data_IF_261583758612
#
_entry.id   IF_261583758612
#
_cell.length_a   1.000
_cell.length_b   1.000
_cell.length_c   1.000
_cell.angle_alpha   90.00
_cell.angle_beta   90.00
_cell.angle_gamma   90.00
#
_symmetry.space_group_name_H-M   'P 1'
#
loop_
_entity.id
_entity.type
_entity.pdbx_description
1 polymer ?
#
# COMPACT_ATOMS: atom_id res chain seq x y z
N UNK A 1 16.84 8.11 -50.01
CA UNK A 1 16.22 7.00 -51.50
C UNK A 1 14.52 7.98 -52.30
N UNK A 2 13.70 8.06 -51.95
CA UNK A 2 12.65 9.00 -52.41
C UNK A 2 12.97 10.90 -53.06
N UNK A 3 14.25 11.06 -52.02
CA UNK A 3 14.99 12.52 -52.57
C UNK A 3 15.13 12.27 -54.03
N UNK A 4 16.19 11.42 -53.87
CA UNK A 4 16.84 11.10 -55.82
C UNK A 4 16.42 10.65 -56.43
N UNK A 5 14.64 9.63 -56.70
CA UNK A 5 13.82 9.93 -57.24
C UNK A 5 13.29 11.18 -57.24
N UNK A 6 12.57 11.57 -56.88
CA UNK A 6 12.19 13.05 -57.32
C UNK A 6 12.81 13.81 -57.81
N UNK A 7 14.15 13.83 -57.69
CA UNK A 7 15.88 14.53 -58.50
C UNK A 7 15.35 14.35 -59.86
N UNK A 8 15.32 12.97 -59.96
CA UNK A 8 15.57 12.50 -61.44
C UNK A 8 14.58 12.61 -62.15
N UNK A 9 13.00 12.61 -61.75
CA UNK A 9 11.91 13.12 -61.68
C UNK A 9 12.04 14.60 -62.92
N UNK A 10 12.39 15.35 -61.64
CA UNK A 10 11.98 16.21 -61.78
C UNK A 10 13.16 16.83 -63.39
N UNK A 11 14.13 16.07 -62.69
CA UNK A 11 15.30 16.46 -64.20
C UNK A 11 14.75 16.12 -65.68
N UNK A 12 14.12 15.16 -65.42
CA UNK A 12 13.18 14.17 -66.84
C UNK A 12 12.57 15.27 -67.30
N UNK A 13 11.71 16.04 -66.82
CA UNK A 13 10.48 16.93 -67.23
C UNK A 13 11.05 18.34 -67.69
N UNK A 14 11.95 18.50 -66.81
CA UNK A 14 12.96 19.92 -67.71
C UNK A 14 13.51 19.69 -68.67
N UNK A 15 14.12 18.58 -68.58
CA UNK A 15 14.92 18.02 -70.04
C UNK A 15 13.88 18.03 -71.43
N UNK A 16 12.07 17.33 -71.03
CA UNK A 16 11.44 17.25 -71.99
C UNK A 16 10.69 18.58 -72.25
N UNK A 17 10.41 19.77 -71.39
CA UNK A 17 10.40 21.12 -71.40
C UNK A 17 11.04 21.97 -72.33
N UNK A 18 12.90 21.60 -71.68
CA UNK A 18 13.67 22.43 -72.54
C UNK A 18 13.44 21.60 -74.45
N UNK A 19 13.34 20.62 -74.34
CA UNK A 19 12.84 20.29 -76.08
C UNK A 19 11.62 20.99 -76.71
N UNK A 20 10.94 21.50 -75.79
CA UNK A 20 9.31 22.24 -76.26
C UNK A 20 9.95 23.34 -76.63
N UNK A 21 10.84 24.26 -75.39
CA UNK A 21 11.03 25.41 -75.79
C UNK A 21 12.13 25.77 -77.27
N UNK A 22 13.19 24.69 -77.18
CA UNK A 22 14.16 24.60 -78.71
C UNK A 22 12.81 24.69 -79.97
N UNK A 23 11.92 23.60 -80.19
CA UNK A 23 10.75 23.45 -80.90
C UNK A 23 9.98 24.90 -81.12
N UNK A 24 9.45 25.41 -80.22
CA UNK A 24 8.95 26.58 -80.48
C UNK A 24 9.65 27.89 -80.71
N UNK A 25 10.74 27.69 -80.48
CA UNK A 25 11.96 29.03 -81.02
C UNK A 25 12.27 28.76 -82.32
N UNK A 26 12.51 27.08 -82.91
CA UNK A 26 12.52 27.42 -84.23
C UNK A 26 11.02 27.47 -85.34
N UNK A 27 10.12 27.19 -84.34
CA UNK A 27 9.03 27.41 -85.08
C UNK A 27 8.80 28.89 -84.85
N UNK A 28 8.80 29.53 -84.06
CA UNK A 28 8.41 31.16 -84.00
C UNK A 28 9.38 31.80 -84.85
N UNK A 29 10.78 31.71 -85.20
CA UNK A 29 11.48 32.13 -86.86
C UNK A 29 10.95 31.77 -88.04
N UNK A 30 10.22 30.86 -87.69
CA UNK A 30 9.93 30.73 -89.13
C UNK A 30 8.07 31.64 -89.32
N UNK A 31 6.92 31.15 -88.55
CA UNK A 31 6.02 31.40 -88.31
C UNK A 31 5.79 32.61 -87.02
N UNK A 32 6.12 33.80 -86.84
CA UNK A 32 5.72 34.61 -85.61
C UNK A 32 4.21 34.89 -85.42
N UNK A 33 3.47 34.46 -85.93
CA UNK A 33 1.91 34.03 -85.74
C UNK A 33 1.83 32.88 -84.76
N UNK A 34 2.62 32.32 -84.69
CA UNK A 34 2.67 30.47 -83.52
C UNK A 34 2.43 31.20 -82.45
N UNK A 35 3.19 32.07 -82.21
CA UNK A 35 3.29 32.77 -80.49
C UNK A 35 2.18 33.13 -79.53
N UNK A 36 0.61 32.67 -80.24
CA UNK A 36 -0.30 33.41 -79.71
C UNK A 36 -0.81 33.39 -78.13
N UNK A 37 -0.86 34.53 -77.15
CA UNK A 37 -0.66 34.17 -76.08
C UNK A 37 -2.10 33.23 -75.22
N UNK A 38 -2.56 32.98 -76.45
CA UNK A 38 -3.83 31.83 -75.75
C UNK A 38 -3.12 30.42 -76.34
N UNK A 39 -2.22 30.32 -77.02
CA UNK A 39 -1.42 28.84 -77.03
C UNK A 39 -0.57 28.95 -75.96
N UNK A 40 -0.06 29.93 -75.62
CA UNK A 40 1.40 29.70 -74.72
C UNK A 40 0.77 29.52 -73.32
N UNK A 41 -0.36 29.80 -72.83
CA UNK A 41 -0.85 30.42 -71.81
C UNK A 41 -1.06 28.67 -71.21
N UNK A 42 -1.30 27.59 -71.55
CA UNK A 42 -1.78 26.28 -71.39
C UNK A 42 -0.33 25.20 -70.97
N UNK A 43 0.80 26.32 -71.53
CA UNK A 43 1.74 25.27 -70.87
C UNK A 43 2.19 24.78 -69.87
N UNK A 44 2.59 23.78 -69.21
CA UNK A 44 3.32 23.51 -68.29
C UNK A 44 5.15 23.49 -68.27
N UNK A 45 5.68 24.15 -67.29
CA UNK A 45 6.74 24.31 -67.09
C UNK A 45 7.66 25.12 -68.59
N UNK A 46 7.10 25.98 -69.23
CA UNK A 46 7.28 26.86 -69.96
C UNK A 46 6.90 28.39 -70.28
N UNK A 47 7.66 29.32 -69.99
CA UNK A 47 6.79 30.29 -70.30
C UNK A 47 7.49 31.16 -71.23
N UNK A 48 6.20 32.06 -72.05
CA UNK A 48 6.76 32.99 -72.94
C UNK A 48 6.71 34.62 -72.95
N UNK A 49 7.80 35.24 -72.45
CA UNK A 49 8.02 36.83 -72.02
C UNK A 49 7.71 37.55 -72.92
N UNK A 50 7.42 38.44 -73.64
CA UNK A 50 7.32 39.39 -74.43
C UNK A 50 8.21 40.64 -73.64
N UNK A 51 9.08 40.77 -73.90
CA UNK A 51 9.74 42.28 -73.77
C UNK A 51 9.81 43.45 -74.26
N UNK A 52 10.04 44.56 -73.60
CA UNK A 52 9.51 45.88 -74.08
C UNK A 52 10.91 46.11 -75.28
N UNK A 53 10.97 47.13 -75.47
CA UNK A 53 12.11 47.59 -76.45
C UNK A 53 13.83 47.74 -75.51
N UNK A 54 13.42 48.26 -74.23
CA UNK A 54 14.32 48.84 -73.69
C UNK A 54 14.34 47.67 -72.23
N UNK A 55 13.54 46.50 -72.01
CA UNK A 55 13.61 46.09 -70.94
C UNK A 55 14.87 44.64 -70.77
N UNK A 56 15.68 44.50 -69.81
CA UNK A 56 16.46 43.60 -69.70
C UNK A 56 15.52 42.13 -69.92
N UNK A 57 16.60 40.91 -70.02
CA UNK A 57 16.10 40.03 -70.67
C UNK A 57 16.98 38.99 -69.30
N UNK A 58 15.80 39.22 -68.47
CA UNK A 58 15.92 38.29 -67.20
C UNK A 58 15.03 37.65 -66.58
N UNK A 59 15.04 36.18 -66.23
CA UNK A 59 13.75 35.70 -65.66
C UNK A 59 13.46 36.51 -64.34
N UNK A 60 12.21 36.39 -64.03
CA UNK A 60 12.25 36.83 -62.22
C UNK A 60 12.78 35.64 -61.68
N UNK A 61 13.72 35.86 -60.38
CA UNK A 61 14.17 35.79 -59.58
C UNK A 61 13.61 34.65 -58.55
N UNK A 62 13.04 33.11 -58.24
CA UNK A 62 12.62 32.69 -56.88
C UNK A 62 13.20 33.27 -55.77
N UNK A 63 12.89 33.67 -54.81
CA UNK A 63 12.95 34.19 -53.25
C UNK A 63 12.56 33.23 -52.01
N UNK A 64 13.54 32.82 -50.93
CA UNK A 64 12.84 32.19 -49.77
C UNK A 64 13.20 30.80 -49.71
N UNK A 65 12.42 30.09 -49.41
CA UNK A 65 12.26 28.34 -49.44
C UNK A 65 12.33 28.11 -51.04
N UNK A 66 11.43 28.90 -51.91
CA UNK A 66 11.79 28.29 -53.36
C UNK A 66 13.11 28.19 -54.12
N UNK A 67 13.73 29.28 -53.69
CA UNK A 67 15.08 30.09 -54.17
C UNK A 67 16.24 28.83 -53.60
N UNK A 68 15.44 28.43 -52.33
CA UNK A 68 16.77 27.30 -51.33
C UNK A 68 16.64 25.93 -51.92
N UNK A 69 15.46 25.29 -52.03
CA UNK A 69 14.78 24.02 -52.95
C UNK A 69 15.69 23.96 -54.46
N UNK A 70 15.29 25.29 -55.23
CA UNK A 70 15.86 25.47 -56.31
C UNK A 70 17.18 25.11 -56.65
N UNK A 71 17.72 26.03 -55.56
CA UNK A 71 19.13 26.15 -55.66
C UNK A 71 19.64 24.60 -55.60
N UNK A 72 18.93 23.33 -54.26
CA UNK A 72 19.23 22.76 -54.09
C UNK A 72 18.89 21.35 -54.80
N UNK A 73 17.79 21.07 -55.72
CA UNK A 73 17.03 20.68 -56.64
C UNK A 73 17.79 20.23 -57.87
N UNK A 74 17.94 21.21 -58.50
CA UNK A 74 18.16 21.74 -59.89
C UNK A 74 19.29 22.34 -60.11
N UNK A 75 20.24 22.62 -58.97
CA UNK A 75 21.73 22.96 -59.53
C UNK A 75 22.02 24.45 -60.10
N UNK A 76 22.53 25.03 -60.71
CA UNK A 76 23.26 26.48 -61.20
C UNK A 76 22.77 25.79 -62.90
N UNK A 77 21.99 24.85 -63.29
CA UNK A 77 22.65 24.38 -64.45
C UNK A 77 21.33 24.38 -65.42
N UNK A 78 20.37 24.92 -65.43
CA UNK A 78 18.75 24.70 -65.58
C UNK A 78 17.94 26.20 -66.31
N UNK A 79 18.98 27.05 -66.77
CA UNK A 79 18.10 28.18 -67.44
C UNK A 79 18.71 28.35 -68.67
N UNK A 80 17.58 27.57 -68.92
CA UNK A 80 17.53 27.38 -70.50
C UNK A 80 16.41 28.12 -71.20
N UNK A 81 16.72 29.52 -71.28
CA UNK A 81 16.11 30.79 -72.17
C UNK A 81 16.87 31.41 -73.21
N UNK A 82 15.67 31.17 -74.67
CA UNK A 82 15.87 31.60 -75.96
C UNK A 82 15.40 32.84 -76.43
N UNK A 83 16.10 33.42 -76.16
CA UNK A 83 15.22 35.34 -76.68
C UNK A 83 15.39 35.15 -77.77
N UNK A 84 14.43 35.91 -78.83
CA UNK A 84 14.02 35.95 -80.02
C UNK A 84 13.74 37.00 -80.23
N UNK A 85 14.50 37.33 -81.63
CA UNK A 85 13.94 39.07 -81.83
C UNK A 85 12.91 38.31 -83.28
N UNK A 86 11.88 39.03 -83.16
CA UNK A 86 10.95 38.75 -84.68
C UNK A 86 11.15 39.46 -85.18
N UNK A 87 11.02 39.56 -86.90
CA UNK A 87 10.80 40.51 -88.25
C UNK A 87 10.29 42.01 -87.67
N UNK A 88 9.06 42.25 -86.72
CA UNK A 88 8.73 43.28 -86.55
C UNK A 88 9.22 43.95 -85.38
N UNK A 89 10.56 43.61 -84.91
CA UNK A 89 10.97 44.32 -83.69
C UNK A 89 10.81 44.20 -82.23
N UNK A 90 9.76 43.23 -82.49
CA UNK A 90 9.29 42.62 -81.09
C UNK A 90 10.11 41.40 -80.90
N UNK A 91 10.51 41.25 -78.83
CA UNK A 91 11.63 40.58 -78.83
C UNK A 91 11.02 39.51 -77.54
N UNK A 92 10.90 38.36 -77.65
CA UNK A 92 10.29 37.30 -77.03
C UNK A 92 11.41 36.57 -76.70
N UNK A 93 11.22 36.07 -75.47
CA UNK A 93 12.62 35.30 -74.31
C UNK A 93 11.13 34.00 -73.91
N UNK A 94 11.59 32.51 -74.26
CA UNK A 94 10.92 31.08 -74.03
C UNK A 94 11.53 30.80 -72.99
N UNK A 95 11.12 30.65 -71.97
CA UNK A 95 12.05 29.77 -70.89
C UNK A 95 11.35 28.78 -70.15
N UNK A 96 12.16 27.65 -69.75
CA UNK A 96 11.95 26.73 -68.92
C UNK A 96 11.81 27.02 -67.53
N UNK A 97 10.12 27.21 -66.94
CA UNK A 97 9.84 27.42 -65.48
C UNK A 97 9.93 26.20 -64.38
N UNK A 98 10.91 26.26 -63.42
CA UNK A 98 11.07 24.95 -62.94
C UNK A 98 10.21 25.67 -61.74
N UNK A 99 9.65 26.66 -61.51
CA UNK A 99 8.75 26.66 -60.02
C UNK A 99 7.95 25.98 -59.87
N UNK A 100 6.91 25.27 -61.03
CA UNK A 100 5.71 24.42 -60.83
C UNK A 100 6.06 23.32 -60.42
N UNK A 101 7.64 22.96 -60.48
CA UNK A 101 8.25 21.75 -59.86
C UNK A 101 8.68 21.71 -58.43
N UNK A 102 8.89 22.89 -58.19
CA UNK A 102 9.20 23.37 -56.77
C UNK A 102 7.99 23.87 -55.94
N UNK A 103 6.80 24.18 -56.39
CA UNK A 103 5.91 23.80 -55.90
C UNK A 103 5.08 22.68 -55.09
N UNK A 104 5.26 21.73 -56.54
CA UNK A 104 4.86 19.87 -56.61
C UNK A 104 5.66 19.34 -55.13
N UNK A 105 6.53 19.67 -55.73
CA UNK A 105 7.38 18.57 -54.06
C UNK A 105 7.09 19.48 -52.84
N UNK A 106 7.23 20.58 -52.56
CA UNK A 106 6.62 21.75 -51.64
C UNK A 106 5.63 21.41 -51.05
N UNK A 107 3.97 21.18 -51.46
CA UNK A 107 3.32 20.58 -51.41
C UNK A 107 3.20 19.54 -50.74
N UNK A 108 3.79 18.61 -51.55
CA UNK A 108 4.37 17.01 -50.82
C UNK A 108 4.85 16.69 -49.92
N UNK A 109 5.67 17.56 -49.58
CA UNK A 109 6.19 18.00 -48.26
C UNK A 109 5.68 18.12 -47.39
N UNK A 110 5.02 18.99 -47.49
CA UNK A 110 3.85 19.61 -46.70
C UNK A 110 2.68 18.72 -46.24
N UNK A 111 2.46 18.61 -47.25
CA UNK A 111 1.55 16.67 -46.88
C UNK A 111 2.14 15.84 -46.03
N UNK A 112 2.96 15.31 -46.36
CA UNK A 112 4.25 14.34 -45.88
C UNK A 112 4.26 14.97 -44.23
N UNK A 113 4.66 15.96 -43.65
CA UNK A 113 5.15 16.71 -42.73
C UNK A 113 3.16 17.12 -41.33
N UNK A 114 2.60 17.25 -42.67
CA UNK A 114 0.74 17.00 -41.76
C UNK A 114 0.82 15.80 -41.09
N UNK A 115 0.91 14.41 -42.65
CA UNK A 115 0.63 13.61 -42.30
C UNK A 115 1.74 12.59 -40.55
N UNK A 116 2.16 13.01 -41.14
CA UNK A 116 3.94 12.77 -39.90
C UNK A 116 3.46 13.25 -38.39
N UNK A 117 2.87 14.61 -38.37
CA UNK A 117 2.18 15.25 -37.55
C UNK A 117 1.18 14.51 -36.57
N UNK A 118 0.32 14.34 -37.73
CA UNK A 118 -1.23 13.53 -36.80
C UNK A 118 -0.82 12.35 -36.20
N UNK A 119 -0.12 11.60 -37.02
CA UNK A 119 0.33 10.61 -36.82
C UNK A 119 1.61 10.32 -35.36
N UNK A 120 1.91 11.45 -35.15
CA UNK A 120 2.45 11.44 -33.61
C UNK A 120 1.44 12.17 -32.46
N UNK A 121 0.76 13.10 -32.93
CA UNK A 121 -0.33 13.56 -32.35
C UNK A 121 -1.33 12.26 -31.70
N UNK A 122 -1.88 11.33 -32.73
CA UNK A 122 -2.27 10.01 -32.56
C UNK A 122 -1.74 9.45 -31.33
N UNK A 123 -0.37 8.75 -31.69
CA UNK A 123 0.55 7.97 -30.63
C UNK A 123 0.61 8.46 -29.33
N UNK A 124 0.91 10.08 -29.17
CA UNK A 124 0.92 10.50 -28.29
C UNK A 124 -0.26 10.63 -27.36
N UNK A 125 -1.66 11.04 -27.60
CA UNK A 125 -3.07 10.91 -27.52
C UNK A 125 -2.86 9.33 -26.58
N UNK A 126 -2.71 8.58 -27.62
CA UNK A 126 -2.80 6.79 -26.89
C UNK A 126 -1.67 6.66 -26.01
N UNK A 127 -1.09 6.89 -25.71
CA UNK A 127 -0.09 6.87 -24.94
C UNK A 127 -0.13 7.58 -23.47
N UNK A 128 -1.00 8.98 -23.68
CA UNK A 128 -1.35 9.64 -22.59
C UNK A 128 -2.74 9.28 -22.16
N UNK A 129 -3.85 8.50 -22.82
CA UNK A 129 -4.60 7.52 -22.56
C UNK A 129 -4.25 6.33 -21.50
N UNK A 130 -3.64 5.61 -22.26
CA UNK A 130 -2.79 4.09 -21.54
C UNK A 130 -1.94 4.51 -20.16
N UNK A 131 -1.48 5.51 -20.10
CA UNK A 131 -0.87 6.20 -18.79
C UNK A 131 -1.78 6.74 -17.93
N UNK A 132 -2.68 7.48 -18.24
CA UNK A 132 -3.90 7.84 -17.18
C UNK A 132 -4.35 6.66 -16.71
N UNK A 133 -4.84 5.66 -17.64
CA UNK A 133 -6.00 4.60 -17.56
C UNK A 133 -4.73 3.41 -15.96
N UNK A 134 -3.44 3.17 -16.39
CA UNK A 134 -2.51 2.85 -15.15
C UNK A 134 -2.61 3.42 -14.10
N UNK A 135 -2.22 4.51 -14.06
CA UNK A 135 -2.28 5.67 -12.79
C UNK A 135 -3.94 5.50 -11.87
N UNK A 136 -4.90 5.25 -12.36
CA UNK A 136 -5.94 5.46 -11.84
C UNK A 136 -5.92 4.21 -10.49
N UNK A 137 -5.58 3.18 -11.55
CA UNK A 137 -5.57 1.85 -10.61
C UNK A 137 -4.55 1.84 -9.12
N UNK A 138 -3.47 2.76 -9.38
CA UNK A 138 -2.76 2.91 -8.68
C UNK A 138 -2.89 4.02 -7.54
N UNK A 139 -4.07 5.08 -7.79
CA UNK A 139 -4.65 5.99 -7.16
C UNK A 139 -6.28 5.05 -6.20
N UNK A 140 -6.63 4.44 -6.76
CA UNK A 140 -7.72 3.63 -6.00
C UNK A 140 -6.87 2.41 -4.73
N UNK A 141 -5.47 1.95 -5.22
CA UNK A 141 -5.20 1.19 -4.15
C UNK A 141 -4.29 1.97 -3.11
N UNK A 142 -3.98 2.96 -3.39
CA UNK A 142 -3.16 4.10 -2.00
C UNK A 142 -4.55 4.77 -1.42
N UNK A 143 -5.87 4.76 -2.26
CA UNK A 143 -6.86 4.97 -1.59
C UNK A 143 -7.43 3.72 -0.64
N UNK A 144 -7.41 2.61 -1.26
CA UNK A 144 -7.87 2.06 0.09
C UNK A 144 -6.35 1.31 0.93
N UNK A 145 -5.40 1.10 0.82
CA UNK A 145 -4.34 1.59 2.10
C UNK A 145 -4.73 2.53 3.12
N UNK A 146 -5.26 4.11 2.55
CA UNK A 146 -4.94 4.66 3.78
C UNK A 146 -6.34 4.51 4.43
N UNK A 147 -7.32 4.55 3.84
CA UNK A 147 -8.64 3.71 4.25
C UNK A 147 -8.12 2.57 5.49
N UNK A 148 -7.96 1.44 5.50
CA UNK A 148 -7.36 0.41 6.01
C UNK A 148 -5.99 1.10 6.97
N UNK A 149 -5.23 1.97 6.84
CA UNK A 149 -4.07 2.42 7.43
C UNK A 149 -5.23 3.11 8.91
N UNK A 150 -6.19 3.63 8.44
CA UNK A 150 -7.09 4.77 9.43
C UNK A 150 -8.09 4.21 10.07
N UNK A 151 -8.23 2.24 9.94
CA UNK A 151 -8.72 1.29 10.46
C UNK A 151 -10.16 1.12 9.92
N UNK A 152 -10.37 1.21 8.60
CA UNK A 152 -11.48 0.80 7.75
C UNK A 152 -11.30 -0.18 7.51
N UNK A 153 -11.44 -1.43 7.99
CA UNK A 153 -10.77 -2.47 7.03
C UNK A 153 -12.02 -3.23 6.23
N UNK A 154 -13.29 -2.65 5.81
CA UNK A 154 -14.52 -2.78 5.27
C UNK A 154 -14.26 -2.53 3.78
N UNK A 155 -12.80 -1.68 3.43
CA UNK A 155 -12.57 -1.63 1.91
C UNK A 155 -12.00 -2.59 1.18
N UNK A 156 -12.70 -2.78 0.14
CA UNK A 156 -12.22 -3.55 -0.64
C UNK A 156 -11.76 -3.49 -2.68
N UNK A 157 -10.98 -3.55 -2.77
CA UNK A 157 -10.27 -3.42 -4.15
C UNK A 157 -11.37 -4.27 -5.38
N UNK A 158 -11.75 -3.83 -6.52
CA UNK A 158 -12.07 -4.33 -7.52
C UNK A 158 -11.33 -5.06 -8.43
N UNK A 159 -11.96 -6.14 -8.34
CA UNK A 159 -10.99 -7.20 -9.27
C UNK A 159 -10.73 -7.11 -10.46
N UNK A 160 -10.99 -5.73 -10.95
CA UNK A 160 -11.09 -5.50 -12.34
C UNK A 160 -9.81 -5.05 -13.38
N UNK A 161 -9.42 -5.42 -14.36
CA UNK A 161 -8.21 -4.69 -15.07
C UNK A 161 -7.16 -6.21 -15.47
N UNK A 162 -5.90 -5.69 -15.47
CA UNK A 162 -5.11 -7.02 -16.36
C UNK A 162 -5.31 -7.91 -14.88
N UNK A 163 -4.09 -9.16 -15.41
CA UNK A 163 -4.03 -10.27 -14.65
C UNK A 163 -3.29 -10.29 -12.87
N UNK A 164 -2.01 -9.16 -13.59
CA UNK A 164 -1.31 -8.63 -12.50
C UNK A 164 -1.92 -7.77 -11.37
N UNK A 165 -2.75 -6.61 -11.94
CA UNK A 165 -4.06 -5.90 -10.95
C UNK A 165 -5.03 -6.84 -10.16
N UNK A 166 -5.71 -7.58 -10.84
CA UNK A 166 -6.47 -8.47 -10.23
C UNK A 166 -5.69 -9.06 -9.28
N UNK A 167 -4.71 -9.68 -9.47
CA UNK A 167 -4.10 -10.46 -8.26
C UNK A 167 -3.66 -9.83 -7.06
N UNK A 168 -2.99 -8.72 -7.22
CA UNK A 168 -2.91 -7.40 -6.17
C UNK A 168 -4.40 -7.39 -5.31
N UNK A 169 -5.48 -7.16 -6.26
CA UNK A 169 -6.46 -6.70 -5.58
C UNK A 169 -7.50 -7.77 -4.58
N UNK A 170 -6.69 -9.01 -4.96
CA UNK A 170 -7.46 -10.62 -4.34
C UNK A 170 -6.57 -10.60 -3.21
N UNK A 171 -5.09 -10.05 -3.41
CA UNK A 171 -4.09 -10.37 -2.28
C UNK A 171 -4.44 -9.37 -0.97
N UNK A 172 -4.86 -8.21 -1.64
CA UNK A 172 -5.49 -6.87 -0.93
C UNK A 172 -6.37 -7.30 0.30
N UNK A 173 -7.75 -7.62 -0.87
CA UNK A 173 -9.14 -8.39 -0.04
C UNK A 173 -8.65 -9.45 0.85
N UNK A 174 -8.02 -10.53 0.23
CA UNK A 174 -7.25 -11.17 2.01
C UNK A 174 -6.79 -10.77 2.79
N UNK A 175 -5.81 -9.85 2.90
CA UNK A 175 -5.09 -9.70 3.97
C UNK A 175 -6.23 -8.87 4.51
N UNK A 176 -6.69 -7.85 4.32
CA UNK A 176 -7.89 -7.19 4.73
C UNK A 176 -9.15 -7.56 5.59
N UNK A 177 -9.26 -8.81 4.83
CA UNK A 177 -10.06 -9.79 5.50
C UNK A 177 -9.76 -10.22 7.18
N UNK A 178 -8.48 -10.78 6.66
CA UNK A 178 -7.76 -11.39 7.96
C UNK A 178 -7.56 -10.16 9.08
N UNK A 179 -7.23 -9.13 8.79
CA UNK A 179 -7.30 -8.01 9.61
C UNK A 179 -8.53 -7.61 10.46
N UNK A 180 -9.22 -7.31 9.85
CA UNK A 180 -10.74 -7.91 10.27
C UNK A 180 -11.22 -8.79 11.24
N UNK A 181 -10.88 -10.08 10.83
CA UNK A 181 -11.23 -10.96 11.65
C UNK A 181 -10.55 -11.19 12.62
N UNK A 182 -9.29 -10.91 12.91
CA UNK A 182 -7.81 -10.77 14.58
C UNK A 182 -8.43 -9.78 14.92
N UNK A 183 -9.20 -9.20 14.63
CA UNK A 183 -9.47 -7.52 15.11
C UNK A 183 -11.08 -7.88 16.02
N UNK A 184 -11.70 -8.64 14.70
CA UNK A 184 -12.74 -9.20 15.76
C UNK A 184 -12.57 -10.36 16.97
N UNK A 185 -12.10 -10.95 16.68
CA UNK A 185 -11.57 -12.11 17.76
C UNK A 185 -10.61 -11.63 19.03
N UNK A 186 -10.10 -10.36 18.72
CA UNK A 186 -9.41 -9.66 19.92
C UNK A 186 -10.47 -9.22 20.44
N UNK A 187 -11.36 -8.31 19.94
CA UNK A 187 -12.64 -7.56 20.47
C UNK A 187 -13.24 -8.60 21.76
N UNK A 188 -13.36 -9.99 20.68
CA UNK A 188 -14.53 -10.99 21.73
C UNK A 188 -13.79 -11.23 22.89
N UNK A 189 -12.24 -11.76 22.70
CA UNK A 189 -11.26 -12.22 23.97
C UNK A 189 -11.42 -10.84 24.75
N UNK A 190 -11.12 -9.67 24.89
CA UNK A 190 -11.68 -8.81 25.25
C UNK A 190 -12.73 -8.57 25.95
N UNK A 191 -13.61 -9.10 25.45
CA UNK A 191 -15.22 -8.59 25.92
C UNK A 191 -15.48 -9.88 27.14
N UNK A 192 -14.61 -11.22 26.38
CA UNK A 192 -14.94 -12.46 27.26
C UNK A 192 -13.74 -12.54 28.74
N UNK A 193 -12.56 -11.76 28.93
CA UNK A 193 -12.01 -11.05 30.39
C UNK A 193 -12.47 -10.31 30.86
N UNK A 194 -13.13 -9.24 30.40
CA UNK A 194 -13.62 -8.15 30.90
C UNK A 194 -14.93 -9.18 31.76
N UNK A 195 -15.66 -9.94 31.03
CA UNK A 195 -17.14 -10.43 31.89
C UNK A 195 -16.34 -11.27 32.64
N UNK A 196 -15.57 -12.31 32.32
CA UNK A 196 -14.97 -13.09 33.73
C UNK A 196 -14.19 -12.06 35.08
N UNK A 197 -13.62 -10.97 34.29
CA UNK A 197 -13.19 -10.26 35.58
C UNK A 197 -14.33 -9.98 36.51
N UNK A 198 -15.46 -9.54 35.93
CA UNK A 198 -16.39 -8.86 37.00
C UNK A 198 -17.37 -9.64 37.26
N UNK A 199 -17.39 -11.00 36.72
CA UNK A 199 -18.00 -12.35 37.56
C UNK A 199 -16.84 -12.30 38.99
N UNK A 200 -15.52 -12.77 38.81
CA UNK A 200 -14.89 -12.79 39.81
C UNK A 200 -14.76 -11.62 41.27
N UNK A 201 -15.38 -10.54 40.29
CA UNK A 201 -15.23 -9.45 41.67
C UNK A 201 -16.66 -9.36 41.88
N UNK A 202 -17.86 -9.75 41.12
CA UNK A 202 -18.90 -10.51 42.08
C UNK A 202 -18.84 -11.19 43.10
N UNK A 203 -18.39 -12.36 42.58
CA UNK A 203 -18.50 -13.43 43.36
C UNK A 203 -17.43 -13.41 44.61
N UNK A 204 -15.97 -12.32 44.59
CA UNK A 204 -15.36 -12.19 45.70
C UNK A 204 -16.29 -11.36 46.68
N UNK A 205 -17.50 -10.42 45.92
CA UNK A 205 -17.91 -9.20 47.07
C UNK A 205 -18.91 -10.32 47.64
N UNK A 206 -19.89 -11.08 46.84
CA UNK A 206 -20.09 -12.07 47.86
C UNK A 206 -19.73 -12.92 48.84
N UNK A 207 -18.59 -13.82 48.27
CA UNK A 207 -17.69 -14.23 49.56
C UNK A 207 -17.58 -13.66 50.61
N UNK A 208 -16.97 -12.05 50.22
CA UNK A 208 -16.42 -11.29 51.72
C UNK A 208 -17.78 -11.08 52.47
N UNK A 209 -18.88 -10.89 51.99
CA UNK A 209 -19.62 -10.07 52.26
C UNK A 209 -20.59 -11.26 53.25
N UNK A 210 -20.63 -12.49 52.55
CA UNK A 210 -21.89 -13.13 53.64
C UNK A 210 -20.39 -13.86 54.74
N UNK A 211 -19.48 -13.98 53.94
CA UNK A 211 -18.27 -14.58 55.28
C UNK A 211 -17.87 -13.49 56.69
N UNK A 212 -17.80 -12.45 56.44
CA UNK A 212 -17.43 -11.03 57.40
C UNK A 212 -18.63 -10.76 57.63
N UNK A 213 -20.04 -10.62 56.92
CA UNK A 213 -21.20 -10.42 57.63
C UNK A 213 -21.63 -11.19 58.32
N UNK A 214 -21.74 -12.68 57.89
CA UNK A 214 -21.79 -13.27 59.42
C UNK A 214 -21.32 -13.40 60.91
N UNK A 215 -20.19 -13.39 60.77
CA UNK A 215 -18.98 -13.42 61.76
C UNK A 215 -19.27 -12.29 62.85
N UNK A 216 -19.64 -10.99 61.92
CA UNK A 216 -19.67 -9.21 62.56
C UNK A 216 -21.43 -9.41 63.22
N UNK A 217 -22.14 -10.27 62.35
CA UNK A 217 -23.56 -10.12 63.44
C UNK A 217 -23.23 -11.01 64.51
N UNK A 218 -22.69 -12.14 64.52
CA UNK A 218 -22.38 -13.19 65.44
C UNK A 218 -21.50 -12.68 67.06
N UNK A 219 -20.40 -12.10 66.43
CA UNK A 219 -19.76 -10.76 67.72
C UNK A 219 -20.93 -10.23 68.15
N UNK A 220 -21.87 -9.47 67.39
CA UNK A 220 -22.52 -7.96 67.68
C UNK A 220 -23.51 -8.87 68.89
N UNK A 221 -24.56 -9.95 68.26
CA UNK A 221 -25.08 -10.62 69.38
C UNK A 221 -24.55 -10.84 70.59
N UNK A 222 -23.52 -11.59 70.64
CA UNK A 222 -22.57 -12.21 71.40
C UNK A 222 -22.34 -11.06 72.66
N UNK A 223 -21.91 -9.91 72.28
CA UNK A 223 -21.64 -8.36 72.99
C UNK A 223 -23.02 -8.03 73.56
N UNK A 224 -24.34 -7.89 72.73
CA UNK A 224 -25.23 -8.00 73.11
C UNK A 224 -25.89 -9.37 74.65
N UNK A 225 -25.65 -9.86 74.24
CA UNK A 225 -25.39 -11.26 75.61
C UNK A 225 -24.63 -10.82 76.49
N UNK A 226 -23.38 -10.30 76.36
CA UNK A 226 -22.47 -9.97 77.56
C UNK A 226 -23.29 -9.05 78.28
N UNK A 227 -23.64 -7.66 77.65
CA UNK A 227 -24.62 -6.69 78.30
C UNK A 227 -25.73 -7.48 79.69
N UNK A 228 -26.58 -8.34 78.74
CA UNK A 228 -27.29 -8.96 79.35
C UNK A 228 -27.23 -10.10 80.87
N UNK A 229 -25.91 -10.48 80.53
CA UNK A 229 -25.18 -11.35 81.72
C UNK A 229 -24.45 -10.64 82.46
N UNK A 230 -24.11 -9.28 82.66
CA UNK A 230 -22.95 -8.72 83.18
C UNK A 230 -22.99 -8.95 84.96
N UNK A 231 -23.59 -9.08 85.44
CA UNK A 231 -24.41 -9.73 86.74
C UNK A 231 -24.00 -11.24 87.35
N UNK A 232 -23.45 -12.23 85.79
CA UNK A 232 -23.47 -13.54 86.56
C UNK A 232 -21.90 -13.90 86.07
N UNK A 233 -21.14 -13.85 86.68
CA UNK A 233 -19.72 -13.50 86.55
C UNK A 233 -18.85 -15.21 85.75
N UNK A 234 -20.00 -15.94 85.88
CA UNK A 234 -19.46 -17.24 84.83
C UNK A 234 -20.01 -17.25 83.84
N UNK A 235 -21.11 -17.00 83.36
CA UNK A 235 -22.12 -16.59 82.08
C UNK A 235 -21.28 -15.76 81.46
N UNK A 236 -20.62 -14.31 81.69
CA UNK A 236 -20.17 -13.15 81.48
C UNK A 236 -18.52 -13.86 80.71
N UNK A 237 -18.03 -14.97 81.94
CA UNK A 237 -16.36 -15.95 81.37
C UNK A 237 -16.92 -16.74 80.55
N UNK A 238 -17.64 -17.37 80.38
CA UNK A 238 -18.17 -18.41 78.83
C UNK A 238 -18.22 -17.47 77.78
N UNK A 239 -19.08 -16.45 77.74
CA UNK A 239 -19.36 -15.89 76.66
C UNK A 239 -18.32 -15.03 75.71
N UNK A 240 -17.05 -14.66 77.03
CA UNK A 240 -15.90 -14.29 76.22
C UNK A 240 -14.96 -14.52 75.48
N UNK A 241 -14.68 -16.33 75.92
CA UNK A 241 -13.76 -17.39 75.72
C UNK A 241 -14.46 -17.56 74.54
N UNK A 242 -15.92 -17.73 74.10
CA UNK A 242 -17.22 -18.15 73.25
C UNK A 242 -16.38 -16.71 71.80
N UNK A 243 -16.35 -15.39 72.28
CA UNK A 243 -15.91 -14.44 71.72
C UNK A 243 -15.09 -14.10 71.37
N UNK A 244 -13.66 -15.04 71.93
CA UNK A 244 -12.28 -14.82 71.30
C UNK A 244 -11.94 -15.98 70.17
N UNK A 245 -13.12 -17.07 70.80
CA UNK A 245 -12.54 -18.36 69.61
C UNK A 245 -13.09 -17.57 68.40
N UNK A 246 -14.38 -17.42 68.29
CA UNK A 246 -14.67 -16.61 66.94
C UNK A 246 -14.44 -15.42 66.68
N UNK A 247 -13.59 -14.70 67.37
CA UNK A 247 -12.43 -14.24 66.55
C UNK A 247 -11.67 -14.03 66.22
N UNK A 248 -10.21 -15.20 67.01
CA UNK A 248 -10.16 -16.35 66.19
C UNK A 248 -10.16 -16.56 64.76
N UNK A 249 -11.17 -17.25 64.58
CA UNK A 249 -11.76 -18.25 63.33
C UNK A 249 -12.35 -16.87 62.63
N UNK A 250 -13.17 -15.83 63.16
CA UNK A 250 -12.61 -14.84 62.05
C UNK A 250 -10.97 -14.25 61.10
N UNK A 251 -10.11 -14.31 62.25
CA UNK A 251 -8.77 -13.84 61.77
C UNK A 251 -8.21 -14.50 61.03
N UNK A 252 -8.57 -16.27 60.82
CA UNK A 252 -8.09 -17.30 59.86
C UNK A 252 -8.79 -17.55 59.12
N UNK A 253 -10.42 -17.35 58.92
CA UNK A 253 -10.75 -16.91 58.04
C UNK A 253 -10.42 -15.97 56.73
N UNK A 254 -10.35 -14.76 57.24
CA UNK A 254 -9.32 -13.43 56.52
C UNK A 254 -7.98 -14.06 55.93
N UNK A 255 -7.81 -14.15 57.18
CA UNK A 255 -6.24 -14.96 56.51
C UNK A 255 -6.05 -15.87 55.08
N UNK A 256 -6.79 -17.40 55.08
CA UNK A 256 -7.65 -17.52 54.19
C UNK A 256 -7.96 -16.87 52.76
N UNK A 257 -8.63 -16.06 53.08
CA UNK A 257 -9.14 -15.24 51.68
C UNK A 257 -8.69 -14.55 51.08
N UNK A 258 -7.68 -13.52 51.94
CA UNK A 258 -6.71 -12.59 51.66
C UNK A 258 -5.34 -13.70 50.37
N UNK A 259 -4.86 -14.84 51.32
CA UNK A 259 -4.34 -15.73 51.00
C UNK A 259 -4.51 -16.18 49.33
N UNK A 260 -5.90 -16.80 49.32
CA UNK A 260 -6.44 -17.02 48.05
C UNK A 260 -6.50 -15.83 46.91
N UNK A 261 -6.44 -14.72 47.15
CA UNK A 261 -6.81 -13.14 46.82
C UNK A 261 -5.00 -12.81 46.27
N UNK A 262 -4.71 -12.90 46.84
CA UNK A 262 -3.07 -12.46 47.15
C UNK A 262 -2.04 -13.02 47.99
N UNK A 263 -1.09 -13.66 47.11
CA UNK A 263 -0.09 -14.73 48.06
C UNK A 263 0.84 -13.32 48.76
N UNK A 264 0.03 -13.06 49.84
CA UNK A 264 1.16 -11.95 50.53
C UNK A 264 2.77 -12.04 51.05
N UNK A 265 2.95 -13.45 51.20
CA UNK A 265 3.93 -14.35 51.44
C UNK A 265 5.23 -13.73 49.97
N UNK A 266 4.34 -13.63 49.09
CA UNK A 266 5.25 -13.18 47.75
C UNK A 266 6.10 -11.85 47.77
N UNK A 267 5.31 -11.01 48.69
CA UNK A 267 5.53 -9.41 48.85
C UNK A 267 6.98 -9.32 49.84
N UNK A 268 7.09 -10.04 51.16
CA UNK A 268 8.10 -10.19 51.47
C UNK A 268 9.06 -11.23 51.54
N UNK A 269 8.78 -11.95 51.02
CA UNK A 269 10.05 -13.48 51.00
C UNK A 269 10.41 -13.77 49.72
N UNK A 270 11.46 -14.34 49.36
CA UNK A 270 11.76 -15.17 48.30
C UNK A 270 11.36 -15.88 48.49
N UNK A 271 10.68 -15.92 46.85
CA UNK A 271 9.96 -17.44 46.19
C UNK A 271 10.35 -18.82 47.12
N UNK A 272 11.22 -19.30 46.98
CA UNK A 272 12.00 -20.97 48.10
C UNK A 272 11.22 -20.73 48.95
N UNK A 273 11.16 -19.76 49.69
CA UNK A 273 10.74 -19.47 51.39
C UNK A 273 9.50 -19.59 51.12
N UNK A 274 8.19 -18.79 50.36
CA UNK A 274 6.78 -18.53 50.22
C UNK A 274 6.53 -20.30 49.43
N UNK A 275 7.34 -21.07 48.89
CA UNK A 275 7.00 -22.36 48.19
C UNK A 275 7.07 -22.91 49.58
N UNK A 276 8.02 -23.14 50.48
CA UNK A 276 8.31 -23.71 51.62
C UNK A 276 7.38 -23.91 52.45
N UNK A 277 6.98 -21.91 52.79
CA UNK A 277 5.36 -22.19 53.95
C UNK A 277 4.36 -22.22 53.36
N UNK A 278 3.84 -22.45 51.79
CA UNK A 278 2.78 -23.13 51.21
C UNK A 278 2.64 -24.48 51.48
N UNK A 279 3.70 -25.00 51.05
CA UNK A 279 3.95 -26.77 50.95
C UNK A 279 3.53 -26.98 52.85
N UNK A 280 4.20 -26.16 53.83
CA UNK A 280 4.33 -26.52 54.81
C UNK A 280 2.69 -26.32 55.68
N UNK A 281 1.95 -25.53 55.05
CA UNK A 281 0.81 -25.38 55.59
C UNK A 281 -0.38 -25.95 54.90
N UNK A 282 0.23 -26.42 53.61
CA UNK A 282 -1.10 -27.55 52.99
C UNK A 282 -0.50 -29.01 53.65
N UNK A 283 1.02 -29.56 53.82
CA UNK A 283 0.72 -30.66 54.98
C UNK A 283 0.34 -30.42 56.11
N UNK A 284 0.16 -29.78 56.97
CA UNK A 284 -0.75 -29.57 58.10
C UNK A 284 -1.89 -29.66 58.23
N UNK A 285 -2.75 -29.34 57.07
CA UNK A 285 -3.92 -29.35 56.74
C UNK A 285 -4.48 -30.77 56.15
N UNK A 286 -3.41 -31.03 54.78
CA UNK A 286 -4.15 -31.98 54.46
C UNK A 286 -3.46 -33.34 54.71
N UNK A 287 -2.33 -33.65 56.17
CA UNK A 287 -2.29 -34.39 56.48
C UNK A 287 -0.98 -35.79 55.29
N UNK A 288 -0.97 -34.92 54.40
CA UNK A 288 -0.02 -35.54 53.54
C UNK A 288 1.57 -35.68 53.23
N UNK A 289 2.02 -36.30 53.45
CA UNK A 289 3.80 -35.87 53.15
C UNK A 289 4.34 -35.29 52.04
N UNK A 290 4.57 -34.00 51.58
CA UNK A 290 5.07 -33.32 50.72
C UNK A 290 6.63 -33.22 50.86
N UNK A 291 7.27 -33.39 49.82
CA UNK A 291 8.79 -32.98 49.67
C UNK A 291 8.83 -31.85 48.59
N UNK A 292 9.62 -30.72 49.54
CA UNK A 292 9.89 -29.49 48.32
C UNK A 292 11.17 -29.49 47.81
N UNK A 293 12.01 -29.55 46.86
CA UNK A 293 13.14 -29.07 46.40
C UNK A 293 13.06 -27.66 45.24
N UNK A 294 13.72 -26.82 45.87
CA UNK A 294 14.39 -25.46 45.23
C UNK A 294 15.83 -25.85 44.69
N UNK A 295 16.17 -25.40 43.46
CA UNK A 295 17.02 -25.20 43.09
C UNK A 295 17.68 -24.22 43.52
N UNK A 296 19.16 -24.01 44.14
CA UNK A 296 19.87 -23.00 44.20
C UNK A 296 20.20 -21.73 42.90
N UNK A 297 20.16 -21.86 42.39
CA UNK A 297 20.42 -21.11 40.90
C UNK A 297 19.06 -20.65 40.44
N UNK A 298 18.06 -20.36 40.84
CA UNK A 298 17.04 -19.59 40.23
C UNK A 298 17.16 -18.14 39.68
N UNK A 299 16.75 -18.08 38.42
CA UNK A 299 16.65 -16.72 37.58
C UNK A 299 15.77 -15.74 38.58
N UNK A 300 16.21 -13.95 38.51
CA UNK A 300 15.18 -13.49 39.23
C UNK A 300 14.21 -13.36 38.48
N UNK A 301 13.08 -13.13 39.12
CA UNK A 301 11.89 -13.64 38.43
C UNK A 301 11.23 -11.80 38.45
N UNK A 302 10.97 -11.71 37.55
CA UNK A 302 9.74 -10.37 38.12
C UNK A 302 8.23 -10.63 38.88
N UNK A 303 7.99 -9.98 39.66
CA UNK A 303 6.64 -10.04 40.29
C UNK A 303 5.75 -10.33 40.24
N UNK A 304 5.12 -10.51 38.88
CA UNK A 304 3.84 -11.28 38.41
C UNK A 304 4.33 -12.43 37.85
N UNK A 305 5.26 -13.04 37.21
CA UNK A 305 6.13 -14.30 37.67
C UNK A 305 5.99 -15.36 38.12
N UNK A 306 6.53 -14.49 39.66
CA UNK A 306 7.09 -15.43 40.94
C UNK A 306 5.48 -15.37 41.25
N UNK A 307 4.40 -14.53 41.31
CA UNK A 307 2.72 -15.16 41.81
C UNK A 307 2.27 -15.63 40.43
N UNK A 308 2.67 -16.30 39.23
CA UNK A 308 1.70 -17.36 38.73
C UNK A 308 2.13 -18.96 38.96
N UNK A 309 4.06 -18.69 39.27
CA UNK A 309 4.24 -19.71 39.62
C UNK A 309 4.13 -20.19 41.29
N UNK A 310 3.66 -19.60 42.22
CA UNK A 310 2.71 -19.51 43.28
C UNK A 310 1.66 -19.70 43.13
N UNK A 311 0.89 -19.29 42.39
CA UNK A 311 -0.72 -19.63 42.32
C UNK A 311 -0.87 -21.52 41.42
N UNK A 312 0.38 -21.71 40.57
CA UNK A 312 0.26 -23.33 39.90
C UNK A 312 0.70 -24.11 40.61
N UNK A 313 1.75 -23.69 41.51
CA UNK A 313 2.08 -25.02 42.87
C UNK A 313 0.55 -24.84 43.59
N UNK A 314 -0.02 -23.73 44.39
CA UNK A 314 -1.14 -23.98 45.23
C UNK A 314 -2.46 -24.66 44.43
N UNK A 315 -2.35 -24.39 43.26
CA UNK A 315 -4.06 -25.04 42.43
C UNK A 315 -3.35 -26.85 41.93
N UNK A 316 -2.17 -26.93 41.78
CA UNK A 316 -1.41 -28.68 41.68
C UNK A 316 -1.73 -29.14 43.24
N UNK A 317 -1.16 -28.59 43.87
CA UNK A 317 -1.83 -28.83 45.33
C UNK A 317 -2.83 -29.29 45.65
N UNK A 318 -4.21 -28.24 45.17
CA UNK A 318 -5.79 -28.42 45.97
C UNK A 318 -5.95 -29.78 45.11
N UNK A 319 -5.53 -29.56 43.35
CA UNK A 319 -6.24 -30.56 42.92
C UNK A 319 -5.46 -32.12 43.42
N UNK A 320 -4.11 -32.09 43.76
CA UNK A 320 -4.14 -33.42 44.79
C UNK A 320 -4.94 -33.88 45.46
N UNK A 321 -4.88 -32.58 46.39
CA UNK A 321 -5.56 -33.21 47.45
C UNK A 321 -7.51 -33.66 46.96
N UNK A 322 -7.91 -33.04 46.27
CA UNK A 322 -9.38 -33.37 46.03
C UNK A 322 -9.17 -34.62 45.25
N UNK A 323 -8.47 -34.81 44.06
CA UNK A 323 -8.34 -36.15 42.93
C UNK A 323 -7.92 -36.84 43.27
N UNK A 324 -6.18 -36.93 43.66
CA UNK A 324 -5.41 -38.03 43.50
C UNK A 324 -5.63 -39.22 44.58
N UNK A 325 -6.04 -38.51 46.21
CA UNK A 325 -6.05 -40.03 46.81
C UNK A 325 -4.70 -40.54 47.17
N UNK A 326 -3.98 -39.56 47.39
CA UNK A 326 -1.98 -39.65 47.32
C UNK A 326 -1.79 -39.99 48.64
N UNK A 327 -0.96 -40.36 48.69
CA UNK A 327 -0.11 -40.36 50.46
C UNK A 327 1.29 -39.72 50.27
N UNK A 328 1.56 -39.32 49.02
CA UNK A 328 3.12 -38.67 49.24
C UNK A 328 3.16 -37.74 47.93
N UNK A 329 3.63 -36.58 48.00
CA UNK A 329 3.77 -35.77 46.75
C UNK A 329 5.06 -34.71 47.11
N UNK A 330 5.66 -35.15 45.54
CA UNK A 330 7.00 -34.97 45.57
C UNK A 330 6.81 -33.08 44.39
N UNK A 331 7.41 -32.46 45.47
CA UNK A 331 7.42 -30.62 44.05
C UNK A 331 8.83 -30.13 44.23
N UNK A 332 9.32 -30.23 42.98
CA UNK A 332 10.41 -29.51 42.56
C UNK A 332 10.71 -28.75 41.68
N UNK A 333 11.60 -27.53 42.00
CA UNK A 333 11.48 -26.12 40.98
C UNK A 333 13.04 -25.94 40.77
N UNK A 334 13.54 -26.01 39.64
CA UNK A 334 14.90 -25.89 38.84
C UNK A 334 14.65 -24.85 38.09
N UNK A 335 16.25 -24.97 37.71
CA UNK A 335 16.40 -23.90 36.31
C UNK A 335 16.74 -25.52 35.27
N UNK A 336 16.30 -25.06 33.93
CA UNK A 336 16.43 -25.68 32.77
C UNK A 336 17.08 -25.24 31.33
N UNK A 337 17.41 -25.79 30.76
CA UNK A 337 18.63 -25.01 29.32
C UNK A 337 17.55 -23.92 28.43
N UNK A 338 16.23 -23.99 28.71
CA UNK A 338 15.13 -23.11 27.62
C UNK A 338 14.18 -22.41 28.89
N UNK A 339 14.68 -22.47 30.39
CA UNK A 339 13.87 -21.54 31.29
C UNK A 339 13.38 -21.96 32.81
N UNK A 340 12.23 -22.30 33.59
CA UNK A 340 12.12 -22.58 34.53
C UNK A 340 10.93 -24.27 34.71
N UNK A 341 11.51 -24.69 35.20
CA UNK A 341 10.58 -26.28 35.71
C UNK A 341 10.33 -26.57 36.88
N UNK A 342 9.08 -26.48 36.74
CA UNK A 342 7.70 -26.71 38.04
C UNK A 342 7.87 -28.17 38.22
N UNK A 343 7.85 -29.03 38.90
CA UNK A 343 6.98 -30.50 38.57
C UNK A 343 6.59 -30.79 39.91
N UNK A 344 5.46 -31.11 39.63
CA UNK A 344 4.58 -32.06 40.79
C UNK A 344 4.30 -32.83 40.56
N UNK A 345 4.65 -34.11 41.85
CA UNK A 345 4.41 -35.38 41.40
C UNK A 345 3.98 -36.05 42.98
N UNK A 346 2.39 -36.82 42.40
CA UNK A 346 2.13 -37.83 43.12
C UNK A 346 2.23 -39.36 43.18
N UNK A 347 1.73 -39.90 43.85
CA UNK A 347 2.20 -41.30 44.00
C UNK A 347 0.64 -42.37 43.97
#
# INVERSE_FOLDING_TARGET
MLLRQAVADVERELQSAQAVVAYLGDTAERDPQSLQPRLTQSLRHVRVHWLAADEPARLPQATGLDAWLGRQLLGQRHDSSRLLELGDGRRVMIAVDARDEIDEVRDSLQQLLVLCGLALLLSLLTIRWAVRRGMGLLDDLLQALRQVSGGQLTARLREAGLPEARQLAEHFNRMTASLEQARCDNTQLTQALLAVQEQERTQLAQTLHDDLGQYLAGIRAQLCLLRMVADQPTAVAQTTRTLELDCERLQQGFRALVHDLYPLALQHMPLAEAFGLLVSQWQASQGIDCRLRVGEHLPALPGPSRTHLYRLLQEALTNVARHAGASQVRVRLQRSAKGLRLLVRDN
#
